data_IF_640326710894
#
_entry.id   IF_640326710894
#
_cell.length_a   1.000
_cell.length_b   1.000
_cell.length_c   1.000
_cell.angle_alpha   90.00
_cell.angle_beta   90.00
_cell.angle_gamma   90.00
#
_symmetry.space_group_name_H-M   'P 1'
#
loop_
_entity.id
_entity.type
_entity.pdbx_description
1 polymer ?
#
# COMPACT_ATOMS: atom_id res chain seq x y z
N UNK A 1 -26.26 20.02 21.36
CA UNK A 1 -24.87 19.41 22.50
C UNK A 1 -25.41 19.10 23.56
N UNK A 2 -25.97 17.92 23.74
CA UNK A 2 -26.16 16.85 24.42
C UNK A 2 -26.81 15.33 23.75
N UNK A 3 -25.65 14.39 23.71
CA UNK A 3 -26.05 13.71 22.81
C UNK A 3 -25.00 12.05 23.45
N UNK A 4 -25.56 11.52 24.97
CA UNK A 4 -24.85 10.31 24.67
C UNK A 4 -25.05 8.85 23.79
N UNK A 5 -25.16 9.21 22.75
CA UNK A 5 -24.73 8.69 21.30
C UNK A 5 -24.13 7.03 21.69
N UNK A 6 -24.54 5.91 22.03
CA UNK A 6 -23.10 4.90 22.27
C UNK A 6 -23.19 4.66 20.55
N UNK A 7 -22.34 4.34 20.02
CA UNK A 7 -22.20 4.13 18.35
C UNK A 7 -22.63 2.75 18.28
N UNK A 8 -23.63 2.37 17.18
CA UNK A 8 -23.86 1.36 17.11
C UNK A 8 -23.60 0.96 15.52
N UNK A 9 -23.23 -0.17 15.77
CA UNK A 9 -22.63 -1.23 13.52
C UNK A 9 -21.80 -1.13 14.03
N UNK A 10 -20.89 -1.98 12.63
CA UNK A 10 -19.94 -1.57 12.05
C UNK A 10 -19.47 -0.60 11.76
N UNK A 11 -17.91 -0.42 12.33
CA UNK A 11 -17.11 0.85 11.72
C UNK A 11 -17.41 1.17 9.86
N UNK A 12 -18.32 2.49 9.71
CA UNK A 12 -18.46 2.58 7.86
C UNK A 12 -17.93 4.01 7.47
N UNK A 13 -16.93 3.79 6.48
CA UNK A 13 -16.26 5.20 6.16
C UNK A 13 -17.51 6.02 5.56
N UNK A 14 -17.22 7.24 5.74
CA UNK A 14 -18.56 7.89 4.93
C UNK A 14 -17.68 9.30 4.03
N UNK A 15 -17.74 9.36 3.08
CA UNK A 15 -17.29 10.99 2.68
C UNK A 15 -18.18 11.64 2.21
N UNK A 16 -18.30 13.09 2.74
CA UNK A 16 -18.93 14.27 2.55
C UNK A 16 -19.34 14.37 0.88
N UNK A 17 -17.69 15.12 0.10
CA UNK A 17 -18.00 15.08 -1.31
C UNK A 17 -18.95 14.40 -2.46
N UNK A 18 -19.22 14.89 -3.16
CA UNK A 18 -20.24 14.60 -4.21
C UNK A 18 -19.49 13.47 -5.04
N UNK A 19 -20.40 12.86 -5.08
CA UNK A 19 -20.04 11.68 -6.45
C UNK A 19 -19.20 12.35 -7.32
N UNK A 20 -17.66 11.83 -8.37
CA UNK A 20 -17.94 12.23 -9.61
C UNK A 20 -17.79 11.27 -10.54
N UNK A 21 -17.97 11.31 -11.83
CA UNK A 21 -17.39 10.17 -12.82
C UNK A 21 -16.12 10.01 -13.10
N UNK A 22 -16.09 7.91 -13.02
CA UNK A 22 -14.45 7.88 -13.06
C UNK A 22 -14.09 8.31 -14.43
N UNK A 23 -12.69 8.33 -14.48
CA UNK A 23 -12.00 6.87 -15.80
C UNK A 23 -12.56 6.95 -16.90
N UNK A 24 -13.09 7.36 -17.97
CA UNK A 24 -13.81 6.42 -19.11
C UNK A 24 -12.92 4.85 -19.25
N UNK A 25 -11.44 4.99 -19.50
CA UNK A 25 -10.54 3.93 -19.58
C UNK A 25 -10.15 3.92 -18.45
N UNK A 26 -9.17 2.77 -17.51
CA UNK A 26 -8.61 2.35 -17.02
C UNK A 26 -7.44 1.27 -17.01
N UNK A 27 -6.30 1.09 -16.42
CA UNK A 27 -5.48 -0.22 -16.91
C UNK A 27 -6.56 -1.14 -16.02
N UNK A 28 -6.96 -1.14 -14.98
CA UNK A 28 -8.09 -2.13 -14.25
C UNK A 28 -8.63 -2.61 -15.15
N UNK A 29 -9.54 -1.76 -16.09
CA UNK A 29 -10.73 -2.53 -16.94
C UNK A 29 -10.05 -3.43 -18.22
N UNK A 30 -8.83 -3.18 -18.25
CA UNK A 30 -7.96 -3.98 -19.57
C UNK A 30 -8.14 -5.22 -18.75
N UNK A 31 -7.26 -5.36 -17.83
CA UNK A 31 -6.52 -6.41 -17.36
C UNK A 31 -7.48 -7.39 -16.39
N UNK A 32 -8.41 -6.78 -15.98
CA UNK A 32 -9.43 -7.49 -14.92
C UNK A 32 -10.36 -8.84 -15.70
N UNK A 33 -10.47 -8.31 -17.07
CA UNK A 33 -11.01 -10.12 -18.04
C UNK A 33 -9.82 -10.61 -17.81
N UNK A 34 -9.05 -10.74 -17.56
CA UNK A 34 -7.82 -11.75 -17.00
C UNK A 34 -7.70 -12.66 -16.05
N UNK A 35 -8.29 -12.23 -15.15
CA UNK A 35 -8.44 -12.11 -13.39
C UNK A 35 -10.29 -12.37 -13.37
N UNK A 36 -10.99 -13.12 -13.82
CA UNK A 36 -12.11 -12.76 -13.58
C UNK A 36 -12.92 -13.68 -12.20
N UNK A 37 -11.88 -14.50 -11.81
CA UNK A 37 -12.54 -14.78 -10.34
C UNK A 37 -11.42 -15.38 -9.58
N UNK A 38 -11.52 -15.43 -8.24
CA UNK A 38 -10.42 -16.16 -7.17
C UNK A 38 -9.72 -17.81 -7.65
N UNK A 39 -8.37 -17.93 -7.76
CA UNK A 39 -7.89 -19.46 -7.86
C UNK A 39 -8.85 -20.31 -7.01
N UNK A 40 -8.92 -21.78 -7.40
CA UNK A 40 -9.64 -22.77 -6.23
C UNK A 40 -7.89 -23.09 -6.07
N UNK A 41 -7.86 -24.11 -4.88
CA UNK A 41 -6.49 -24.55 -4.64
C UNK A 41 -5.87 -25.70 -5.68
N UNK A 42 -5.32 -26.10 -6.16
CA UNK A 42 -3.99 -25.28 -5.08
C UNK A 42 -3.27 -24.15 -5.69
N UNK A 43 -4.00 -23.41 -6.60
CA UNK A 43 -3.76 -22.07 -7.33
C UNK A 43 -3.60 -21.04 -6.31
N UNK A 44 -2.40 -20.25 -6.39
CA UNK A 44 -2.10 -19.02 -5.81
C UNK A 44 -2.27 -17.45 -6.74
N UNK A 45 -2.76 -16.72 -6.49
CA UNK A 45 -2.71 -15.66 -7.45
C UNK A 45 -1.72 -14.52 -6.25
N UNK A 46 -0.14 -14.22 -6.57
CA UNK A 46 0.59 -12.87 -6.54
C UNK A 46 0.37 -11.57 -7.04
N UNK A 47 0.43 -10.43 -6.42
CA UNK A 47 0.30 -9.15 -7.39
C UNK A 47 1.42 -8.68 -6.23
N UNK A 48 2.39 -7.49 -7.20
CA UNK A 48 3.31 -6.95 -6.74
C UNK A 48 3.30 -5.60 -7.60
N UNK A 49 2.88 -4.35 -7.03
CA UNK A 49 2.88 -3.10 -7.30
C UNK A 49 3.09 -2.06 -6.27
N UNK A 50 4.43 -1.52 -7.25
CA UNK A 50 4.97 -0.30 -6.54
C UNK A 50 3.78 0.81 -6.90
N UNK A 51 3.49 1.36 -5.61
CA UNK A 51 2.21 2.67 -6.02
C UNK A 51 2.12 3.94 -6.39
N UNK A 52 3.79 4.12 -6.41
CA UNK A 52 3.79 6.09 -6.05
C UNK A 52 3.49 6.83 -5.19
N UNK A 53 4.44 6.93 -3.78
CA UNK A 53 4.21 7.18 -2.83
C UNK A 53 3.90 8.77 -3.11
N UNK A 54 2.30 9.32 -2.01
CA UNK A 54 2.13 10.41 -2.64
C UNK A 54 3.09 11.56 -1.57
N UNK A 55 3.48 11.49 -1.06
CA UNK A 55 4.49 12.37 -0.81
C UNK A 55 5.70 12.31 -2.23
N UNK A 56 5.96 11.95 -2.94
CA UNK A 56 6.83 11.88 -4.71
C UNK A 56 5.82 12.16 -5.64
N UNK A 57 4.68 12.06 -5.55
CA UNK A 57 3.64 12.50 -6.42
C UNK A 57 3.48 14.72 -6.35
N UNK A 58 3.22 14.68 -5.13
CA UNK A 58 3.23 16.16 -4.21
C UNK A 58 4.13 17.29 -4.55
N UNK A 59 5.51 16.64 -4.96
CA UNK A 59 6.49 17.54 -4.71
C UNK A 59 6.67 18.50 -5.98
N UNK A 60 6.66 19.60 -6.07
CA UNK A 60 6.73 20.76 -7.04
C UNK A 60 7.88 19.80 -8.44
N UNK A 61 9.16 19.21 -8.09
CA UNK A 61 9.78 18.81 -9.11
C UNK A 61 9.18 17.89 -9.54
N UNK A 62 8.51 17.09 -8.79
CA UNK A 62 7.73 15.72 -9.62
C UNK A 62 6.61 16.26 -10.13
N UNK A 63 5.77 17.15 -9.94
CA UNK A 63 4.81 17.65 -10.63
C UNK A 63 5.13 18.13 -11.98
N UNK A 64 6.35 19.18 -12.37
CA UNK A 64 7.20 20.10 -13.30
C UNK A 64 8.11 18.89 -14.11
N UNK A 65 8.56 17.86 -13.63
CA UNK A 65 9.40 17.22 -14.52
C UNK A 65 9.51 16.13 -14.29
N UNK A 66 9.11 15.18 -13.16
CA UNK A 66 9.06 13.76 -13.97
C UNK A 66 7.85 13.65 -13.91
N UNK A 67 6.88 14.34 -14.06
CA UNK A 67 5.07 13.63 -14.31
C UNK A 67 4.67 15.16 -15.09
N UNK A 68 5.54 15.91 -15.60
CA UNK A 68 5.00 17.18 -16.40
C UNK A 68 3.96 17.09 -17.77
N UNK A 69 3.93 15.92 -18.11
CA UNK A 69 3.06 15.51 -18.72
C UNK A 69 1.47 15.01 -18.59
N UNK A 70 1.70 14.64 -16.76
CA UNK A 70 0.48 14.37 -16.11
C UNK A 70 -0.17 15.69 -15.34
N UNK A 71 -1.37 15.86 -15.64
CA UNK A 71 -2.77 17.00 -15.03
C UNK A 71 -2.37 16.40 -13.86
N UNK A 72 -2.65 17.75 -12.69
CA UNK A 72 -2.17 17.89 -11.28
C UNK A 72 -3.11 16.78 -10.53
N UNK A 73 -4.73 17.17 -10.92
CA UNK A 73 -5.28 16.27 -10.62
C UNK A 73 -5.36 14.65 -10.57
N UNK A 74 -4.24 14.58 -11.65
CA UNK A 74 -4.72 12.90 -11.73
C UNK A 74 -3.22 12.17 -10.83
N UNK A 75 -2.52 12.87 -10.50
CA UNK A 75 -1.19 12.76 -9.35
C UNK A 75 -2.04 13.31 -8.27
N UNK A 76 -3.07 13.83 -7.83
CA UNK A 76 -3.59 13.85 -6.41
C UNK A 76 -4.21 12.54 -5.54
N UNK A 77 -3.82 12.23 -4.56
CA UNK A 77 -3.85 10.97 -3.85
C UNK A 77 -5.28 10.68 -3.77
N UNK A 78 -6.19 11.42 -3.31
CA UNK A 78 -7.52 11.15 -3.71
C UNK A 78 -8.20 10.92 -4.95
N UNK A 79 -7.42 10.88 -6.17
CA UNK A 79 -7.87 10.45 -7.24
C UNK A 79 -7.44 8.99 -7.45
N UNK A 80 -5.75 9.31 -7.33
CA UNK A 80 -4.90 7.72 -7.58
C UNK A 80 -5.67 6.89 -6.55
N UNK A 81 -5.79 6.82 -5.21
CA UNK A 81 -5.69 5.86 -4.16
C UNK A 81 -7.16 4.87 -4.58
N UNK A 82 -8.71 5.86 -5.24
CA UNK A 82 -9.58 4.72 -5.53
C UNK A 82 -9.15 3.46 -6.19
N UNK A 83 -8.65 4.30 -7.82
CA UNK A 83 -7.82 3.81 -8.40
C UNK A 83 -7.02 2.43 -8.24
N UNK A 84 -6.40 2.54 -7.81
CA UNK A 84 -5.00 1.35 -7.41
C UNK A 84 -5.97 0.46 -6.44
N UNK A 85 -6.98 0.91 -5.06
CA UNK A 85 -7.73 0.14 -4.65
C UNK A 85 -8.77 -0.90 -5.73
N UNK A 86 -9.34 -0.06 -6.62
CA UNK A 86 -10.05 -0.79 -7.95
C UNK A 86 -9.09 -1.87 -8.36
N UNK A 87 -8.11 -1.31 -9.07
CA UNK A 87 -6.92 -2.11 -9.79
C UNK A 87 -6.83 -3.74 -8.44
N UNK A 88 -6.43 -3.54 -7.94
CA UNK A 88 -6.05 -4.41 -6.88
C UNK A 88 -7.15 -5.80 -6.50
N UNK A 89 -7.97 -4.73 -6.13
CA UNK A 89 -9.36 -5.52 -5.76
C UNK A 89 -9.91 -6.33 -6.86
N UNK A 90 -9.88 -6.02 -8.58
CA UNK A 90 -10.24 -6.74 -9.39
C UNK A 90 -9.19 -7.67 -10.01
N UNK A 91 -8.27 -7.92 -8.76
CA UNK A 91 -7.11 -8.91 -9.67
C UNK A 91 -7.70 -10.15 -8.78
N UNK A 92 -8.57 -10.44 -7.84
CA UNK A 92 -8.69 -11.33 -6.90
C UNK A 92 -7.76 -12.30 -6.34
N UNK A 93 -6.76 -11.55 -6.19
CA UNK A 93 -5.36 -11.91 -5.67
C UNK A 93 -5.48 -12.39 -4.26
N UNK A 94 -4.48 -13.25 -3.64
CA UNK A 94 -4.77 -13.88 -2.78
C UNK A 94 -3.51 -13.33 -1.47
N UNK A 95 -2.45 -12.90 -1.82
CA UNK A 95 -1.04 -12.67 -1.32
C UNK A 95 -1.16 -10.82 -2.62
N UNK A 96 -1.04 -9.60 -1.77
CA UNK A 96 -0.71 -8.49 -2.61
C UNK A 96 0.27 -7.56 -2.27
N UNK A 97 1.59 -7.78 -2.74
CA UNK A 97 2.67 -6.95 -1.85
C UNK A 97 2.94 -5.32 -2.40
N UNK A 98 2.83 -4.30 -1.90
CA UNK A 98 2.74 -3.13 -2.27
C UNK A 98 4.01 -2.61 -1.56
N UNK A 99 5.08 -1.93 -2.74
CA UNK A 99 5.86 -0.92 -2.77
C UNK A 99 5.25 0.35 -2.83
N UNK A 100 6.53 1.46 -2.19
CA UNK A 100 5.98 2.90 -1.95
C UNK A 100 4.70 3.49 -1.57
N UNK A 101 4.50 2.44 -0.68
CA UNK A 101 2.75 2.70 0.54
C UNK A 101 3.66 3.63 1.79
N UNK A 102 2.42 4.98 1.94
CA UNK A 102 2.58 5.71 2.80
C UNK A 102 1.84 5.14 3.93
N UNK A 103 2.77 5.42 5.41
CA UNK A 103 2.24 5.04 6.37
C UNK A 103 0.74 5.11 6.79
N UNK A 104 0.47 6.74 6.27
CA UNK A 104 -1.22 7.23 6.76
C UNK A 104 -2.00 6.36 5.50
N UNK A 105 -1.34 6.37 4.15
CA UNK A 105 -2.02 5.71 3.14
C UNK A 105 -2.50 4.68 3.62
N UNK A 106 -1.60 3.89 4.60
CA UNK A 106 -2.07 2.36 4.76
C UNK A 106 -3.06 2.28 6.01
N UNK A 107 -2.59 2.86 7.15
CA UNK A 107 -3.54 3.03 7.85
C UNK A 107 -4.84 3.48 7.85
N UNK A 108 -4.90 4.56 7.18
CA UNK A 108 -6.48 5.03 7.09
C UNK A 108 -7.52 5.16 5.84
N UNK A 109 -6.48 4.58 4.87
CA UNK A 109 -7.36 3.97 3.38
C UNK A 109 -7.02 2.91 3.28
N UNK A 110 -5.83 2.37 3.02
CA UNK A 110 -5.75 0.76 2.21
C UNK A 110 -6.27 -0.60 3.37
N UNK A 111 -5.87 -0.66 4.61
CA UNK A 111 -5.75 -1.58 5.39
C UNK A 111 -7.53 -1.45 5.94
N UNK A 112 -8.43 -0.53 6.07
CA UNK A 112 -9.43 -0.48 5.95
C UNK A 112 -10.17 -1.32 5.34
N UNK A 113 -9.82 -0.40 4.02
CA UNK A 113 -11.08 -1.52 2.56
C UNK A 113 -10.04 -2.17 2.60
N UNK A 114 -9.34 -2.80 2.49
CA UNK A 114 -8.78 -4.50 2.56
C UNK A 114 -9.18 -5.35 3.15
N UNK A 115 -9.23 -5.12 4.60
CA UNK A 115 -10.07 -5.61 5.56
C UNK A 115 -11.37 -6.29 4.83
N UNK A 116 -12.37 -4.84 4.70
CA UNK A 116 -13.94 -5.02 3.99
C UNK A 116 -14.22 -6.04 3.43
N UNK A 117 -12.87 -6.09 2.61
CA UNK A 117 -12.71 -7.57 1.54
C UNK A 117 -11.73 -8.61 1.62
N UNK A 118 -11.96 -8.69 2.99
CA UNK A 118 -11.56 -9.97 3.65
C UNK A 118 -10.02 -10.47 3.13
N UNK A 119 -9.37 -9.36 3.36
CA UNK A 119 -7.58 -8.96 3.85
C UNK A 119 -7.54 -8.75 5.49
N UNK A 120 -6.29 -9.29 5.73
CA UNK A 120 -5.23 -8.78 6.71
C UNK A 120 -3.91 -8.33 5.69
N UNK A 121 -3.16 -7.37 6.96
CA UNK A 121 -2.29 -6.63 6.14
C UNK A 121 -1.44 -6.54 7.33
N UNK A 122 -0.29 -6.38 7.09
CA UNK A 122 0.77 -5.91 7.42
C UNK A 122 1.86 -4.33 6.76
N UNK A 123 2.34 -3.50 7.46
CA UNK A 123 2.78 -2.56 7.16
C UNK A 123 4.71 -2.18 7.65
N UNK A 124 5.71 -2.48 6.71
CA UNK A 124 7.06 -1.91 6.85
C UNK A 124 7.40 -0.75 6.28
N UNK A 125 7.76 -0.51 7.60
CA UNK A 125 8.54 1.41 6.55
C UNK A 125 9.69 1.09 6.53
N UNK A 126 10.59 1.93 5.88
CA UNK A 126 11.81 2.17 5.67
C UNK A 126 12.37 2.28 6.51
N UNK A 127 13.70 2.01 6.41
CA UNK A 127 14.98 2.71 7.34
C UNK A 127 15.61 3.83 7.55
N UNK A 128 14.42 4.74 7.13
CA UNK A 128 14.70 6.19 6.98
C UNK A 128 13.81 7.43 7.95
N UNK A 129 13.80 8.55 7.69
CA UNK A 129 12.51 9.25 8.40
C UNK A 129 11.47 8.95 7.23
N UNK A 130 11.78 8.67 6.43
CA UNK A 130 10.82 8.83 5.03
C UNK A 130 9.71 7.47 5.83
N UNK A 131 8.51 8.70 5.60
CA UNK A 131 7.19 6.96 6.27
C UNK A 131 6.55 6.94 4.98
N UNK A 132 7.29 6.19 4.14
CA UNK A 132 6.64 5.05 3.22
C UNK A 132 7.85 4.10 3.18
N UNK A 133 7.00 2.95 2.93
CA UNK A 133 7.88 1.46 3.09
C UNK A 133 6.99 0.78 1.96
N UNK A 134 6.42 -0.83 2.68
CA UNK A 134 6.20 -1.90 1.89
C UNK A 134 4.56 -2.46 2.93
N UNK A 135 3.74 -2.73 2.04
CA UNK A 135 2.95 -3.77 2.72
C UNK A 135 2.11 -4.67 1.83
N UNK A 136 2.18 -5.44 2.99
CA UNK A 136 1.66 -7.03 2.87
C UNK A 136 0.35 -7.26 2.85
N UNK A 137 -0.73 -7.86 1.91
CA UNK A 137 -2.04 -8.20 1.87
C UNK A 137 -2.09 -9.81 1.94
N UNK A 138 -2.75 -9.95 2.94
CA UNK A 138 -3.08 -11.82 2.52
C UNK A 138 -4.94 -11.91 2.74
N UNK A 139 -5.57 -12.47 2.15
CA UNK A 139 -6.80 -13.44 2.06
C UNK A 139 -6.95 -13.99 3.08
N UNK A 140 -7.56 -13.98 4.11
CA UNK A 140 -8.01 -14.84 5.46
C UNK A 140 -8.35 -15.92 5.16
N UNK A 141 -9.20 -16.04 4.16
CA UNK A 141 -10.19 -17.24 3.67
C UNK A 141 -8.87 -18.46 2.97
N UNK A 142 -7.65 -17.84 2.48
CA UNK A 142 -7.01 -19.01 2.13
C UNK A 142 -5.57 -19.11 3.22
N UNK A 143 -5.25 -17.91 3.64
CA UNK A 143 -3.73 -17.90 4.58
C UNK A 143 -4.23 -17.25 5.52
N UNK A 144 -3.08 -17.40 6.94
CA UNK A 144 -3.19 -17.00 8.38
C UNK A 144 -1.52 -16.81 7.99
N UNK A 145 -1.20 -15.47 9.32
CA UNK A 145 0.27 -15.57 9.25
C UNK A 145 0.34 -16.30 10.41
N UNK A 146 1.54 -16.34 10.49
CA UNK A 146 2.61 -17.50 11.17
C UNK A 146 3.33 -16.66 11.81
N UNK A 147 4.29 -16.22 11.00
CA UNK A 147 4.81 -15.13 11.44
C UNK A 147 5.16 -14.27 11.52
N UNK A 148 6.28 -13.31 11.04
CA UNK A 148 6.53 -11.91 10.26
C UNK A 148 8.16 -11.76 11.22
N UNK A 149 8.64 -11.23 10.31
CA UNK A 149 10.33 -11.02 9.93
C UNK A 149 10.55 -9.75 8.64
N UNK A 150 10.77 -8.43 9.87
CA UNK A 150 10.96 -7.02 8.92
C UNK A 150 12.18 -7.12 8.50
N UNK A 151 12.98 -7.00 7.65
CA UNK A 151 14.37 -6.76 7.94
C UNK A 151 15.13 -5.42 7.21
N UNK A 152 15.92 -4.63 7.51
CA UNK A 152 16.35 -3.42 8.19
C UNK A 152 17.83 -3.91 7.19
N UNK A 153 18.12 -3.75 5.92
CA UNK A 153 19.14 -4.51 5.32
C UNK A 153 19.76 -3.53 5.47
N UNK A 154 20.45 -2.21 5.90
CA UNK A 154 21.24 -1.49 6.61
C UNK A 154 22.09 -2.19 8.09
N UNK A 155 21.01 -3.05 8.76
CA UNK A 155 21.29 -3.58 10.28
C UNK A 155 22.02 -4.75 10.17
N UNK A 156 21.86 -5.56 8.72
CA UNK A 156 22.28 -6.84 8.35
C UNK A 156 23.48 -6.54 8.39
N UNK A 157 24.30 -5.52 7.27
CA UNK A 157 25.42 -5.73 6.47
C UNK A 157 26.40 -4.36 7.38
N UNK A 158 25.94 -3.99 9.11
CA UNK A 158 26.36 -3.40 9.90
C UNK A 158 28.26 -3.58 10.08
N UNK A 159 28.14 -4.78 10.29
CA UNK A 159 30.00 -5.10 10.00
C UNK A 159 30.40 -5.09 8.41
N UNK A 160 29.80 -5.83 7.74
CA UNK A 160 30.37 -5.22 6.61
C UNK A 160 30.53 -3.73 5.81
N UNK A 161 29.82 -3.44 6.18
CA UNK A 161 30.27 -1.65 5.87
C UNK A 161 30.96 -0.85 6.57
N UNK A 162 30.80 -1.12 7.74
CA UNK A 162 31.77 -0.41 8.95
C UNK A 162 32.72 -2.08 9.33
N UNK A 163 33.76 -2.67 8.86
CA UNK A 163 34.72 -3.19 9.41
C UNK A 163 35.17 -2.46 10.58
N UNK A 164 35.08 -2.91 11.57
CA UNK A 164 35.63 -2.92 13.06
C UNK A 164 37.20 -1.65 12.41
N UNK A 165 37.76 -0.37 12.77
CA UNK A 165 38.90 -0.11 12.90
C UNK A 165 39.25 -1.49 14.00
N UNK A 166 39.98 -2.35 13.54
CA UNK A 166 40.56 -3.50 14.31
C UNK A 166 42.31 -2.11 14.33
N UNK A 167 42.39 -1.69 15.18
CA UNK A 167 43.27 -0.87 15.62
C UNK A 167 44.27 -0.28 17.19
N UNK A 168 44.54 -1.29 17.61
CA UNK A 168 45.34 -1.22 18.59
C UNK A 168 45.02 -0.98 19.80
N UNK A 169 44.83 -1.27 20.94
CA UNK A 169 45.62 -1.66 22.13
C UNK A 169 46.15 -2.71 22.77
N UNK A 170 47.48 -2.92 22.03
CA UNK A 170 48.44 -3.84 23.30
C UNK A 170 49.67 -2.69 23.88
N UNK A 171 49.35 -2.39 25.00
CA UNK A 171 50.33 -2.07 25.75
C UNK A 171 50.04 -2.56 27.07
#
# INVERSE_FOLDING_TARGET
WQAQGKRIGQPCFADTAHVQQGPALTAAAQRHPLTPSALAPPGIRVVTYNILADQYASREHAQKVLFGYCPKRYLDPDYRRPLILLELLGFHADIICLQEMDEKAFAEYFLPQMQQAGFEGHYTNKASSTREGEATFYRTSRFRLAARQDVILRDCFKDLLHPAAQGSTVA
#
